data_IF_232352945511
#
_entry.id   IF_232352945511
#
_cell.length_a   1.000
_cell.length_b   1.000
_cell.length_c   1.000
_cell.angle_alpha   90.00
_cell.angle_beta   90.00
_cell.angle_gamma   90.00
#
_symmetry.space_group_name_H-M   'P 1'
#
loop_
_entity.id
_entity.type
_entity.pdbx_description
1 polymer ?
#
# COMPACT_ATOMS: atom_id res chain seq x y z
N UNK A 1 -64.07 83.85 -15.47
CA UNK A 1 -65.24 83.79 -14.50
C UNK A 1 -64.91 82.86 -13.46
N UNK A 2 -64.45 82.42 -12.45
CA UNK A 2 -65.09 82.50 -11.08
C UNK A 2 -66.04 81.18 -10.41
N UNK A 3 -65.07 80.58 -9.75
CA UNK A 3 -65.87 79.49 -9.09
C UNK A 3 -66.96 79.68 -8.11
N UNK A 4 -68.02 78.42 -7.37
CA UNK A 4 -67.31 78.17 -6.30
C UNK A 4 -68.31 76.23 -6.15
N UNK A 5 -67.34 75.72 -5.64
CA UNK A 5 -67.62 75.43 -3.72
C UNK A 5 -69.00 74.37 -3.39
N UNK A 6 -68.34 73.25 -3.35
CA UNK A 6 -69.32 72.69 -2.35
C UNK A 6 -68.51 71.45 -2.37
N UNK A 7 -67.62 70.59 -1.21
CA UNK A 7 -68.27 69.91 0.30
C UNK A 7 -68.63 68.71 0.71
N UNK A 8 -67.65 67.53 0.93
CA UNK A 8 -68.00 67.32 2.10
C UNK A 8 -66.94 65.79 2.25
N UNK A 9 -66.09 65.99 3.21
CA UNK A 9 -66.06 64.28 4.34
C UNK A 9 -65.60 62.92 3.61
N UNK A 10 -64.24 62.35 3.99
CA UNK A 10 -64.03 62.03 5.23
C UNK A 10 -62.16 61.40 5.16
N UNK A 11 -61.75 61.64 6.60
CA UNK A 11 -60.45 60.80 6.31
C UNK A 11 -60.34 59.43 6.39
N UNK A 12 -59.08 58.75 5.90
CA UNK A 12 -58.55 58.20 6.19
C UNK A 12 -56.96 57.64 6.16
N UNK A 13 -56.28 57.57 7.32
CA UNK A 13 -54.65 57.40 7.86
C UNK A 13 -54.59 55.80 7.15
N UNK A 14 -53.76 56.04 5.90
CA UNK A 14 -52.80 54.89 6.33
C UNK A 14 -51.44 55.48 5.40
N UNK A 15 -50.33 55.36 6.35
CA UNK A 15 -48.83 55.73 6.30
C UNK A 15 -48.60 54.09 6.20
N UNK A 16 -47.67 54.38 4.93
CA UNK A 16 -47.06 53.75 4.31
C UNK A 16 -45.30 53.87 3.70
N UNK A 17 -44.48 54.51 4.29
CA UNK A 17 -43.17 55.06 4.38
C UNK A 17 -42.51 53.46 3.52
N UNK A 18 -42.54 53.51 2.23
CA UNK A 18 -41.79 52.58 1.70
C UNK A 18 -40.27 53.00 1.84
N UNK A 19 -39.23 52.24 3.14
CA UNK A 19 -37.98 52.66 3.37
C UNK A 19 -37.08 51.37 2.59
N UNK A 20 -36.51 52.10 1.57
CA UNK A 20 -35.68 50.90 1.14
C UNK A 20 -34.87 50.06 2.05
N UNK A 21 -35.11 49.18 1.77
CA UNK A 21 -34.23 48.20 2.61
C UNK A 21 -32.99 47.62 1.69
N UNK A 22 -32.05 47.91 2.30
CA UNK A 22 -30.61 47.21 1.74
C UNK A 22 -30.93 45.16 1.46
N UNK A 23 -30.21 44.57 0.70
CA UNK A 23 -30.69 43.28 0.19
C UNK A 23 -29.20 43.18 0.45
N UNK A 24 -28.90 42.19 1.75
CA UNK A 24 -27.95 41.19 1.71
C UNK A 24 -27.60 40.35 0.44
N UNK A 25 -26.42 40.39 0.00
CA UNK A 25 -25.72 39.68 -1.11
C UNK A 25 -25.12 38.22 -0.56
N UNK A 26 -25.95 37.41 -0.32
CA UNK A 26 -25.77 35.85 0.15
C UNK A 26 -25.65 35.23 -1.27
N UNK A 27 -24.36 35.13 -1.45
CA UNK A 27 -24.35 34.18 -3.30
C UNK A 27 -25.20 32.70 -2.65
N UNK A 28 -25.87 32.48 -3.54
CA UNK A 28 -26.79 31.25 -3.40
C UNK A 28 -25.92 30.72 -4.05
N UNK A 29 -25.63 29.11 -3.44
CA UNK A 29 -24.50 27.92 -4.03
C UNK A 29 -25.52 27.72 -5.16
N UNK A 30 -25.63 28.27 -6.50
CA UNK A 30 -25.41 27.70 -7.58
C UNK A 30 -25.69 26.04 -7.78
N UNK A 31 -26.43 25.47 -7.60
CA UNK A 31 -26.51 24.06 -8.19
C UNK A 31 -25.94 23.88 -9.31
N UNK A 32 -24.69 22.99 -9.46
CA UNK A 32 -23.83 22.68 -10.70
C UNK A 32 -24.59 21.88 -11.26
N UNK A 33 -25.10 21.30 -12.72
CA UNK A 33 -25.86 20.59 -13.13
C UNK A 33 -25.09 19.11 -12.88
N UNK A 34 -26.42 18.64 -12.41
CA UNK A 34 -26.17 16.68 -12.03
C UNK A 34 -24.98 16.09 -13.12
N UNK A 35 -23.95 15.85 -12.93
CA UNK A 35 -22.93 14.98 -13.75
C UNK A 35 -23.48 13.92 -13.43
N UNK A 36 -22.97 12.88 -14.20
CA UNK A 36 -23.04 11.45 -14.30
C UNK A 36 -22.45 10.97 -12.76
N UNK A 37 -22.86 9.89 -12.66
CA UNK A 37 -22.12 10.03 -11.06
C UNK A 37 -20.63 9.47 -12.12
N UNK A 38 -19.84 9.65 -10.90
CA UNK A 38 -18.51 9.68 -11.27
C UNK A 38 -17.50 8.65 -10.05
N UNK A 39 -16.90 8.13 -10.65
CA UNK A 39 -16.37 7.03 -9.54
C UNK A 39 -15.59 8.11 -8.54
N UNK A 40 -15.88 7.64 -7.30
CA UNK A 40 -15.34 8.40 -6.06
C UNK A 40 -14.83 7.43 -5.28
N UNK A 41 -14.13 7.59 -4.24
CA UNK A 41 -13.52 7.56 -2.75
C UNK A 41 -13.92 8.17 -1.72
N UNK A 42 -14.07 7.54 -0.86
CA UNK A 42 -14.77 8.38 0.59
C UNK A 42 -13.57 7.92 1.24
N UNK A 43 -13.18 9.37 2.21
CA UNK A 43 -11.71 9.27 3.50
C UNK A 43 -12.77 9.01 4.49
N UNK A 44 -12.16 7.69 4.94
CA UNK A 44 -12.27 6.89 6.19
C UNK A 44 -11.56 6.78 6.92
N UNK A 45 -10.06 7.42 7.19
CA UNK A 45 -9.73 7.79 8.65
C UNK A 45 -8.37 8.66 7.69
N UNK A 46 -7.96 9.81 8.46
CA UNK A 46 -7.07 10.45 8.56
C UNK A 46 -5.94 10.92 10.06
N UNK A 47 -4.87 10.86 10.09
CA UNK A 47 -3.84 11.07 11.36
C UNK A 47 -3.16 11.83 10.48
N UNK A 48 -2.36 13.01 11.55
CA UNK A 48 -1.88 13.97 11.14
C UNK A 48 -1.98 14.97 9.89
N UNK A 49 -1.43 15.21 9.44
CA UNK A 49 -1.80 16.60 8.55
C UNK A 49 -1.63 16.28 6.55
N UNK A 50 -3.06 15.55 6.11
CA UNK A 50 -2.63 14.94 4.96
C UNK A 50 -3.69 16.27 4.18
N UNK A 51 -3.18 16.30 2.96
CA UNK A 51 -3.64 17.67 1.92
C UNK A 51 -4.35 16.87 0.66
N UNK A 52 -5.69 17.30 -0.16
CA UNK A 52 -6.27 16.99 -1.31
C UNK A 52 -6.04 17.88 -1.58
N UNK A 53 -5.83 18.07 -3.55
CA UNK A 53 -5.51 18.96 -3.79
C UNK A 53 -6.61 18.63 -5.09
N UNK A 54 -7.90 19.09 -5.54
CA UNK A 54 -8.77 19.26 -6.26
C UNK A 54 -8.55 19.93 -7.05
N UNK A 55 -7.91 19.73 -8.76
CA UNK A 55 -7.82 20.54 -9.55
C UNK A 55 -6.77 21.82 -9.08
N UNK A 56 -7.38 22.81 -9.05
CA UNK A 56 -6.27 23.97 -8.42
C UNK A 56 -6.17 24.46 -7.15
N UNK A 57 -7.61 23.72 -6.60
CA UNK A 57 -7.92 23.84 -5.06
C UNK A 57 -7.14 23.06 -4.34
N UNK A 58 -6.16 23.33 -3.35
CA UNK A 58 -5.69 22.69 -2.22
C UNK A 58 -6.69 22.75 -0.88
N UNK A 59 -6.85 21.34 -0.02
CA UNK A 59 -7.54 21.69 1.17
C UNK A 59 -7.16 20.66 2.01
N UNK A 60 -7.12 20.88 3.43
CA UNK A 60 -6.81 19.55 4.40
C UNK A 60 -8.19 18.31 4.11
N UNK A 61 -7.28 17.32 4.26
CA UNK A 61 -8.46 15.95 4.28
C UNK A 61 -8.75 16.25 5.59
N UNK A 62 -10.34 16.02 5.33
CA UNK A 62 -11.03 15.35 6.67
C UNK A 62 -12.33 13.95 6.05
N UNK A 63 -12.53 13.60 7.34
CA UNK A 63 -12.91 12.23 7.02
C UNK A 63 -14.25 12.75 6.34
N UNK A 64 -14.81 12.18 5.48
CA UNK A 64 -15.98 12.05 4.99
C UNK A 64 -15.93 12.48 3.10
N UNK A 65 -14.58 13.22 3.03
CA UNK A 65 -13.73 13.63 1.92
C UNK A 65 -14.43 13.09 0.78
N UNK A 66 -14.64 13.67 -0.22
CA UNK A 66 -14.39 12.47 -2.00
C UNK A 66 -13.56 12.81 -2.57
N UNK A 67 -12.33 11.91 -2.99
CA UNK A 67 -11.49 11.42 -3.63
C UNK A 67 -11.97 11.27 -4.83
N UNK A 68 -11.75 11.57 -5.92
CA UNK A 68 -12.46 11.93 -7.18
C UNK A 68 -10.68 11.67 -8.47
N UNK A 69 -10.86 11.30 -9.65
CA UNK A 69 -10.28 10.87 -10.57
C UNK A 69 -9.71 13.00 -10.80
N UNK A 70 -8.09 12.87 -10.99
CA UNK A 70 -7.51 13.91 -11.22
C UNK A 70 -6.69 14.46 -10.15
N UNK A 71 -7.41 14.29 -8.61
CA UNK A 71 -6.95 14.35 -7.46
C UNK A 71 -5.44 13.95 -6.72
N UNK A 72 -4.86 15.12 -6.13
CA UNK A 72 -3.32 14.95 -5.64
C UNK A 72 -3.36 14.59 -4.35
N UNK A 73 -3.39 14.08 -3.31
CA UNK A 73 -3.55 13.61 -2.11
C UNK A 73 -1.66 13.33 -1.72
N UNK A 74 -1.69 14.37 -0.23
CA UNK A 74 -0.17 14.56 -0.13
C UNK A 74 -0.19 14.11 1.35
N UNK A 75 0.88 13.66 1.97
CA UNK A 75 0.62 12.61 3.42
C UNK A 75 2.36 13.62 4.42
N UNK A 76 1.78 14.48 5.45
CA UNK A 76 3.25 14.71 5.78
C UNK A 76 4.04 13.85 6.48
N UNK A 77 5.30 13.99 7.43
CA UNK A 77 5.67 13.23 7.97
C UNK A 77 4.53 13.00 9.18
N UNK A 78 4.78 11.89 9.79
CA UNK A 78 3.66 11.16 10.79
C UNK A 78 1.97 11.06 10.31
N UNK A 79 1.73 11.60 9.28
CA UNK A 79 0.52 11.46 8.69
C UNK A 79 0.19 10.09 7.87
N UNK A 80 -0.85 10.01 8.22
CA UNK A 80 -1.68 8.66 7.16
C UNK A 80 -2.96 9.26 6.82
N UNK A 81 -3.37 8.70 5.85
CA UNK A 81 -4.61 8.64 4.85
C UNK A 81 -5.03 7.91 4.56
N UNK A 82 -6.67 7.08 4.79
CA UNK A 82 -7.06 5.79 4.06
C UNK A 82 -8.03 6.24 4.18
N UNK A 83 -8.45 5.78 1.99
CA UNK A 83 -10.01 6.31 1.99
C UNK A 83 -10.11 4.96 1.16
N UNK A 84 -11.29 4.82 1.11
CA UNK A 84 -12.39 3.68 0.59
C UNK A 84 -13.07 3.64 -0.71
N UNK A 85 -12.79 2.92 -1.92
CA UNK A 85 -14.30 3.04 -2.88
C UNK A 85 -15.04 1.94 -3.01
N UNK A 86 -16.07 2.12 -2.58
CA UNK A 86 -17.45 1.26 -2.59
C UNK A 86 -17.25 0.75 -3.55
N UNK A 87 -17.48 -1.32 -3.16
CA UNK A 87 -17.53 -1.69 -3.85
C UNK A 87 -16.20 -2.62 -4.64
N UNK A 88 -15.16 -1.63 -4.40
CA UNK A 88 -13.71 -1.77 -5.10
C UNK A 88 -12.58 -2.22 -4.02
N UNK A 89 -12.69 -1.18 -3.02
CA UNK A 89 -11.20 -1.89 -2.34
C UNK A 89 -10.86 -0.41 -1.37
N UNK A 90 -9.76 -0.63 -0.40
CA UNK A 90 -9.26 0.76 0.47
C UNK A 90 -7.88 1.01 0.09
N UNK A 91 -7.45 1.85 -0.17
CA UNK A 91 -5.83 2.62 -0.60
C UNK A 91 -5.89 3.27 1.23
N UNK A 92 -4.18 2.89 1.31
CA UNK A 92 -4.01 3.17 2.55
C UNK A 92 -3.06 3.96 2.65
N UNK A 93 -3.03 5.47 2.55
CA UNK A 93 -1.46 6.33 2.35
C UNK A 93 -0.84 6.53 3.38
N UNK A 94 0.61 5.94 3.32
CA UNK A 94 1.66 6.29 4.56
C UNK A 94 2.29 7.68 5.03
N UNK A 95 3.18 8.30 5.67
CA UNK A 95 3.85 8.88 5.67
C UNK A 95 4.63 10.11 4.29
N UNK A 96 4.64 11.09 4.57
CA UNK A 96 5.62 11.58 3.40
C UNK A 96 5.50 10.82 2.19
N UNK A 97 4.12 10.61 1.57
CA UNK A 97 3.72 10.05 0.04
C UNK A 97 3.20 11.51 -0.38
N UNK A 98 3.05 11.20 -1.82
CA UNK A 98 2.11 12.00 -3.21
C UNK A 98 1.91 11.08 -3.87
N UNK A 99 0.46 11.11 -4.38
CA UNK A 99 -0.38 9.85 -5.01
C UNK A 99 -1.03 11.05 -5.65
N UNK A 100 -1.11 11.12 -7.02
CA UNK A 100 -2.53 11.25 -8.26
C UNK A 100 -3.09 9.97 -8.41
N UNK A 101 -4.28 10.16 -8.49
CA UNK A 101 -5.63 9.47 -8.79
C UNK A 101 -5.76 9.44 -9.76
N UNK A 102 -5.46 8.57 -10.77
CA UNK A 102 -5.92 9.35 -12.51
C UNK A 102 -7.34 8.33 -12.89
N UNK A 103 -7.28 7.54 -12.60
CA UNK A 103 -8.40 6.50 -12.48
C UNK A 103 -9.02 5.54 -11.27
N UNK A 104 -10.23 5.77 -11.25
CA UNK A 104 -11.53 4.95 -9.72
C UNK A 104 -12.23 3.81 -10.88
N UNK A 105 -12.40 2.49 -10.29
CA UNK A 105 -13.27 1.79 -11.03
C UNK A 105 -14.65 2.28 -10.02
N UNK A 106 -15.40 2.43 -11.12
CA UNK A 106 -16.85 2.57 -11.42
C UNK A 106 -17.57 3.58 -12.23
N UNK A 107 -18.83 3.86 -12.25
CA UNK A 107 -19.05 4.85 -12.85
C UNK A 107 -19.03 4.82 -14.55
N UNK A 108 -19.16 3.55 -15.58
CA UNK A 108 -18.36 3.53 -16.61
C UNK A 108 -16.77 3.25 -16.75
N UNK A 109 -16.22 3.94 -15.66
CA UNK A 109 -14.52 3.14 -15.66
C UNK A 109 -13.98 1.74 -15.22
N UNK A 110 -13.62 0.97 -15.90
CA UNK A 110 -13.24 -0.16 -15.66
C UNK A 110 -11.66 -0.69 -14.99
N UNK A 111 -11.24 0.85 -14.85
CA UNK A 111 -9.69 0.89 -14.38
C UNK A 111 -9.50 1.64 -12.95
N UNK A 112 -8.58 0.81 -12.54
CA UNK A 112 -8.05 1.93 -10.96
C UNK A 112 -6.72 2.18 -11.59
N UNK A 113 -6.41 3.61 -11.72
CA UNK A 113 -5.20 4.05 -12.08
C UNK A 113 -4.41 4.98 -11.00
N UNK A 114 -3.38 4.47 -10.49
CA UNK A 114 -2.73 5.71 -9.36
C UNK A 114 -1.43 6.02 -9.64
N UNK A 115 -1.05 7.01 -9.70
CA UNK A 115 0.88 7.69 -9.60
C UNK A 115 1.16 8.17 -8.31
N UNK A 116 1.92 7.00 -8.20
CA UNK A 116 2.66 7.38 -6.77
C UNK A 116 4.04 7.99 -6.78
N UNK A 117 4.52 9.60 -6.67
CA UNK A 117 5.55 10.00 -6.69
C UNK A 117 6.55 9.60 -5.78
N UNK A 118 5.93 9.39 -4.66
CA UNK A 118 6.85 9.35 -3.72
C UNK A 118 6.26 8.52 -2.59
N UNK A 119 6.96 8.33 -1.60
CA UNK A 119 6.44 7.40 0.04
C UNK A 119 5.52 6.21 -0.33
N UNK A 120 4.88 5.88 0.63
CA UNK A 120 4.16 4.32 0.30
C UNK A 120 2.46 4.39 0.56
N UNK A 121 2.35 3.44 -0.30
CA UNK A 121 0.62 2.88 -0.89
C UNK A 121 0.49 1.55 -0.13
N UNK A 122 -0.50 1.26 0.65
CA UNK A 122 -0.61 -0.21 0.77
C UNK A 122 -2.03 0.34 0.26
N UNK A 123 -2.26 -1.12 -1.04
CA UNK A 123 -3.65 -1.07 -1.49
C UNK A 123 -4.27 -2.68 -1.36
N UNK A 124 -5.55 -2.48 -1.12
CA UNK A 124 -6.22 -3.58 -0.65
C UNK A 124 -8.06 -3.61 -1.36
N UNK A 125 -7.41 -4.32 -2.85
CA UNK A 125 -8.66 -3.92 -3.48
C UNK A 125 -8.84 -5.63 -3.95
N UNK A 126 -10.62 -5.77 -4.08
CA UNK A 126 -10.90 -7.45 -4.32
C UNK A 126 -10.87 -7.45 -5.74
N UNK A 127 -10.99 -8.79 -5.79
CA UNK A 127 -10.47 -9.69 -7.24
C UNK A 127 -11.22 -8.89 -8.17
N UNK A 128 -10.35 -8.62 -9.23
CA UNK A 128 -10.91 -7.54 -10.28
C UNK A 128 -11.58 -8.94 -11.69
N UNK A 129 -12.49 -8.37 -12.13
CA UNK A 129 -13.18 -8.96 -13.14
C UNK A 129 -11.81 -9.54 -14.63
N UNK A 130 -12.51 -9.72 -15.61
CA UNK A 130 -11.68 -9.89 -16.80
C UNK A 130 -11.06 -8.64 -17.69
N UNK A 131 -12.44 -7.62 -17.42
CA UNK A 131 -12.98 -6.48 -17.77
C UNK A 131 -12.03 -5.01 -17.03
N UNK A 132 -11.99 -5.37 -15.80
CA UNK A 132 -11.11 -4.48 -14.53
C UNK A 132 -9.58 -5.14 -15.04
N UNK A 133 -9.13 -3.40 -14.78
CA UNK A 133 -7.47 -3.42 -14.30
C UNK A 133 -7.21 -2.58 -13.20
N UNK A 134 -5.96 -2.74 -12.54
CA UNK A 134 -5.37 -1.93 -11.37
C UNK A 134 -4.00 -1.95 -11.84
N UNK A 135 -3.73 -0.41 -11.89
CA UNK A 135 -2.21 -0.43 -12.44
C UNK A 135 -1.73 0.93 -11.79
N UNK A 136 -0.36 0.37 -10.71
CA UNK A 136 0.41 1.53 -10.00
C UNK A 136 1.75 2.13 -10.40
N UNK A 137 1.38 3.32 -10.49
CA UNK A 137 2.82 4.14 -11.89
C UNK A 137 3.48 3.86 -10.59
N UNK A 138 4.90 3.97 -10.17
CA UNK A 138 5.79 4.71 -10.23
C UNK A 138 6.95 4.90 -10.44
N UNK A 139 8.06 5.76 -9.98
CA UNK A 139 8.70 6.42 -11.46
C UNK A 139 9.79 5.73 -11.66
N UNK A 140 10.16 4.10 -11.18
CA UNK A 140 10.94 3.41 -11.74
C UNK A 140 10.20 2.06 -12.21
N UNK A 141 8.72 1.88 -11.83
CA UNK A 141 8.43 0.38 -12.41
C UNK A 141 6.62 0.59 -12.68
N UNK A 142 6.26 0.11 -13.24
CA UNK A 142 4.65 0.06 -13.24
C UNK A 142 3.91 -1.58 -12.77
N UNK A 143 2.96 -1.43 -11.59
CA UNK A 143 2.27 -2.68 -11.28
C UNK A 143 1.25 -2.72 -11.74
N UNK A 144 0.82 -3.87 -12.79
CA UNK A 144 -0.09 -4.11 -12.92
C UNK A 144 -0.49 -5.28 -12.24
N UNK A 145 -2.16 -4.96 -11.77
CA UNK A 145 -2.62 -6.13 -10.32
C UNK A 145 -3.80 -7.06 -11.31
N UNK A 146 -3.58 -8.38 -10.53
CA UNK A 146 -4.64 -8.72 -11.04
C UNK A 146 -5.73 -9.40 -9.79
N UNK A 147 -5.55 -9.08 -8.72
CA UNK A 147 -5.82 -9.21 -7.37
C UNK A 147 -4.79 -9.50 -6.69
N UNK A 148 -4.76 -9.76 -5.21
CA UNK A 148 -5.73 -8.70 -3.97
C UNK A 148 -4.62 -8.28 -3.09
N UNK A 149 -4.50 -7.40 -2.61
CA UNK A 149 -3.29 -6.88 -1.51
C UNK A 149 -2.10 -7.05 -1.91
N UNK A 150 -1.30 -5.63 -2.05
CA UNK A 150 0.17 -5.78 -2.15
C UNK A 150 0.80 -4.01 -1.49
N UNK A 151 1.75 -4.23 -1.48
CA UNK A 151 2.20 -2.62 -1.01
C UNK A 151 2.65 -2.41 -1.97
N UNK A 152 3.45 -0.87 -2.31
CA UNK A 152 3.42 -0.43 -3.14
C UNK A 152 4.98 0.57 -2.15
N UNK A 153 6.21 0.52 -2.23
CA UNK A 153 6.94 1.42 -1.76
C UNK A 153 7.80 2.44 -2.68
N UNK A 154 7.93 3.26 -2.65
CA UNK A 154 8.94 4.37 -3.64
C UNK A 154 9.40 5.54 -2.67
N UNK A 155 9.37 5.62 -1.34
CA UNK A 155 9.75 6.55 -0.40
C UNK A 155 11.62 6.28 -0.40
N UNK A 156 12.13 5.20 -1.06
CA UNK A 156 13.46 5.21 -1.58
C UNK A 156 14.26 5.36 -2.95
N UNK A 157 15.67 4.95 -3.27
CA UNK A 157 15.96 5.01 -4.42
C UNK A 157 15.17 3.89 -5.42
N UNK A 158 15.05 2.75 -5.12
CA UNK A 158 14.32 1.50 -5.11
C UNK A 158 12.71 1.13 -5.24
N UNK A 159 12.06 1.34 -5.95
CA UNK A 159 10.76 1.09 -5.94
C UNK A 159 10.61 -0.80 -5.44
N UNK A 160 9.66 -0.80 -4.14
CA UNK A 160 8.93 -2.40 -3.83
C UNK A 160 8.00 -2.61 -3.61
N UNK A 161 8.00 -3.58 -3.98
CA UNK A 161 6.47 -4.33 -4.77
C UNK A 161 5.98 -5.78 -3.82
N UNK A 162 5.31 -5.16 -2.75
CA UNK A 162 5.32 -6.59 -2.05
C UNK A 162 3.78 -7.21 -2.16
N UNK A 163 3.72 -8.38 -2.07
CA UNK A 163 2.72 -9.07 -2.86
C UNK A 163 1.91 -9.92 -1.86
N UNK A 164 0.84 -9.51 -1.38
CA UNK A 164 0.03 -10.23 -0.40
C UNK A 164 -0.02 -11.65 -0.43
N UNK A 165 -1.73 -11.22 -1.15
CA UNK A 165 -2.50 -12.22 -2.22
C UNK A 165 -2.41 -11.86 -3.68
N UNK A 166 -2.77 -12.99 -4.38
CA UNK A 166 -2.79 -12.85 -6.02
C UNK A 166 -1.50 -12.89 -6.31
N UNK A 167 -1.36 -11.71 -7.62
CA UNK A 167 -0.13 -11.92 -8.51
C UNK A 167 -0.55 -10.42 -8.97
N UNK A 168 0.62 -9.62 -8.70
CA UNK A 168 0.79 -8.60 -9.25
C UNK A 168 2.02 -8.83 -10.42
N UNK A 169 1.89 -8.47 -11.76
CA UNK A 169 2.96 -8.27 -12.78
C UNK A 169 3.48 -6.70 -12.54
N UNK A 170 4.94 -6.86 -12.13
CA UNK A 170 5.73 -5.56 -12.56
C UNK A 170 6.83 -5.46 -13.29
N UNK A 171 6.39 -3.91 -14.25
CA UNK A 171 7.30 -4.03 -15.44
C UNK A 171 7.99 -2.66 -14.78
N UNK A 172 9.43 -3.00 -15.75
CA UNK A 172 10.25 -1.55 -15.61
C UNK A 172 10.99 -1.90 -17.46
N UNK A 173 11.61 -0.51 -17.68
CA UNK A 173 12.45 -0.30 -18.81
C UNK A 173 13.24 -1.67 -19.19
N UNK A 174 13.74 -2.58 -18.09
CA UNK A 174 14.36 -3.92 -18.26
C UNK A 174 13.64 -5.30 -18.40
N UNK A 175 12.49 -5.15 -17.99
CA UNK A 175 11.85 -6.31 -18.67
C UNK A 175 10.27 -6.49 -17.48
N UNK A 176 9.82 -7.44 -17.23
CA UNK A 176 8.77 -7.85 -16.45
C UNK A 176 8.41 -8.90 -15.74
N UNK A 177 8.46 -9.12 -14.51
CA UNK A 177 8.34 -10.25 -13.40
C UNK A 177 6.92 -10.17 -12.84
N UNK A 178 6.36 -11.85 -13.48
CA UNK A 178 4.90 -11.73 -12.18
C UNK A 178 5.50 -12.13 -10.01
N UNK A 179 4.67 -11.29 -9.92
CA UNK A 179 5.05 -11.52 -8.04
C UNK A 179 4.09 -12.29 -7.52
N UNK A 180 4.46 -13.64 -7.06
CA UNK A 180 3.13 -14.25 -6.46
C UNK A 180 2.77 -13.65 -5.11
N UNK A 181 2.30 -14.64 -4.64
CA UNK A 181 1.69 -14.54 -3.07
C UNK A 181 3.02 -14.61 -1.87
N UNK A 182 3.39 -13.50 -1.12
CA UNK A 182 4.47 -14.15 0.08
C UNK A 182 5.62 -13.71 -0.66
N UNK A 183 5.82 -12.90 -1.95
CA UNK A 183 6.87 -12.09 -2.41
C UNK A 183 6.92 -11.19 -2.72
N UNK A 184 8.26 -10.41 -3.27
CA UNK A 184 8.57 -8.82 -2.94
C UNK A 184 9.26 -8.93 -4.41
N UNK A 185 9.10 -7.81 -4.76
CA UNK A 185 10.57 -7.97 -5.92
C UNK A 185 10.69 -6.40 -5.87
N UNK A 186 12.07 -5.85 -5.67
CA UNK A 186 12.53 -4.46 -5.34
C UNK A 186 12.84 -4.19 -6.84
N UNK A 187 12.73 -2.95 -7.72
CA UNK A 187 13.11 -2.40 -8.98
C UNK A 187 14.22 -1.46 -8.32
N UNK A 188 15.29 -1.26 -8.93
CA UNK A 188 16.23 -0.28 -8.57
C UNK A 188 16.50 0.81 -9.89
N UNK A 189 16.78 1.72 -9.29
CA UNK A 189 16.69 2.99 -10.14
C UNK A 189 17.10 2.99 -11.54
N UNK A 190 17.87 1.69 -11.85
CA UNK A 190 18.52 1.54 -13.14
C UNK A 190 17.29 0.27 -13.84
N UNK A 191 16.33 0.09 -13.47
CA UNK A 191 15.27 -0.67 -13.83
C UNK A 191 15.71 -2.17 -13.25
N UNK A 192 16.33 -2.73 -12.50
CA UNK A 192 17.00 -3.74 -12.24
C UNK A 192 15.94 -4.49 -11.54
N UNK A 193 15.06 -5.31 -11.86
CA UNK A 193 14.56 -6.14 -11.12
C UNK A 193 15.24 -7.13 -10.14
N UNK A 194 14.62 -7.11 -8.57
CA UNK A 194 15.20 -8.62 -8.23
C UNK A 194 13.76 -8.63 -7.18
N UNK A 195 13.63 -10.59 -7.78
CA UNK A 195 12.67 -11.09 -6.67
C UNK A 195 13.54 -11.92 -5.57
N UNK A 196 12.82 -11.63 -4.22
CA UNK A 196 13.02 -11.62 -2.88
C UNK A 196 11.79 -12.05 -1.88
N UNK A 197 12.30 -12.97 -0.75
CA UNK A 197 10.98 -13.14 0.19
C UNK A 197 10.76 -11.91 0.96
N UNK A 198 9.32 -12.00 1.23
CA UNK A 198 9.02 -10.63 2.14
C UNK A 198 9.51 -10.50 3.06
N UNK A 199 10.17 -9.03 3.27
CA UNK A 199 10.61 -8.50 4.62
C UNK A 199 9.85 -8.97 5.62
N UNK A 200 10.20 -8.48 7.25
CA UNK A 200 9.64 -8.06 8.22
C UNK A 200 8.61 -6.62 7.84
N UNK A 201 9.07 -6.01 7.82
CA UNK A 201 8.86 -4.61 7.92
C UNK A 201 7.55 -4.60 6.75
N UNK A 202 7.62 -5.18 5.38
CA UNK A 202 6.43 -5.51 4.44
C UNK A 202 5.80 -6.27 4.97
N UNK A 203 5.54 -7.09 5.92
CA UNK A 203 4.78 -7.62 6.45
C UNK A 203 3.57 -6.98 7.80
N UNK A 204 4.53 -6.38 8.51
CA UNK A 204 3.97 -5.03 9.52
C UNK A 204 2.94 -3.85 8.57
N UNK A 205 3.37 -3.99 7.46
CA UNK A 205 2.47 -2.58 6.68
C UNK A 205 1.40 -4.27 6.21
N UNK A 206 1.53 -5.42 5.79
CA UNK A 206 0.79 -6.04 5.63
C UNK A 206 -0.61 -6.56 6.35
N UNK A 207 0.18 -6.38 7.94
CA UNK A 207 -0.78 -6.75 8.88
C UNK A 207 -1.93 -5.59 9.04
N UNK A 208 -1.40 -4.09 8.68
CA UNK A 208 -2.05 -3.10 8.92
C UNK A 208 -3.33 -3.30 8.03
N UNK A 209 -2.78 -3.56 6.81
CA UNK A 209 -4.01 -3.89 5.70
C UNK A 209 -4.85 -4.25 6.61
N UNK A 210 -4.67 -5.73 6.90
CA UNK A 210 -5.86 -6.96 7.41
C UNK A 210 -6.31 -5.90 8.17
N UNK A 211 -5.95 -5.19 9.61
CA UNK A 211 -6.51 -4.96 10.53
C UNK A 211 -7.69 -3.70 10.05
N UNK A 212 -7.52 -2.97 8.85
CA UNK A 212 -8.64 -1.98 8.41
C UNK A 212 -10.06 -2.72 8.48
N UNK A 213 -10.95 -2.07 9.03
CA UNK A 213 -11.78 -2.46 9.43
C UNK A 213 -13.11 -2.43 8.10
N UNK A 214 -12.67 -2.46 7.05
CA UNK A 214 -13.22 -2.86 6.19
C UNK A 214 -13.00 -3.67 4.46
N UNK A 215 -11.44 -3.90 5.13
CA UNK A 215 -11.14 -5.27 4.38
C UNK A 215 -11.61 -6.76 4.64
N UNK A 216 -12.18 -7.32 5.86
CA UNK A 216 -12.78 -8.21 6.20
C UNK A 216 -13.85 -8.51 5.16
N UNK A 217 -14.70 -7.65 4.15
CA UNK A 217 -15.74 -8.05 3.20
C UNK A 217 -15.21 -8.26 1.60
N UNK A 218 -14.05 -8.40 1.67
CA UNK A 218 -13.24 -8.93 0.64
C UNK A 218 -12.98 -10.74 1.12
N UNK A 219 -14.06 -10.95 0.10
CA UNK A 219 -14.23 -12.50 0.10
C UNK A 219 -12.58 -13.32 0.87
N UNK A 220 -11.77 -12.79 0.91
CA UNK A 220 -10.79 -13.97 0.51
C UNK A 220 -9.27 -12.85 2.28
N UNK A 221 -10.18 -12.50 3.02
CA UNK A 221 -9.56 -12.46 4.29
C UNK A 221 -8.98 -13.50 4.94
N UNK A 222 -9.69 -14.35 5.19
CA UNK A 222 -9.77 -15.88 6.13
C UNK A 222 -8.26 -16.59 5.71
N UNK A 223 -8.12 -16.59 4.27
CA UNK A 223 -6.68 -17.02 3.78
C UNK A 223 -5.42 -16.03 3.75
N UNK A 224 -5.69 -14.99 3.80
CA UNK A 224 -4.87 -13.94 4.13
C UNK A 224 -4.23 -14.19 5.39
N UNK A 225 -5.45 -14.01 6.82
CA UNK A 225 -5.13 -14.23 8.71
C UNK A 225 -3.89 -15.71 8.49
N UNK A 226 -4.22 -16.72 7.60
CA UNK A 226 -3.76 -17.63 7.88
C UNK A 226 -2.46 -17.64 7.29
N UNK A 227 -2.27 -17.32 6.11
CA UNK A 227 -0.93 -17.01 5.10
C UNK A 227 0.20 -15.56 6.01
N UNK A 228 -0.65 -15.18 6.86
CA UNK A 228 0.15 -14.08 7.31
C UNK A 228 0.88 -14.79 8.77
N UNK A 229 -0.34 -15.61 9.22
CA UNK A 229 -0.06 -16.59 10.71
C UNK A 229 1.18 -17.32 10.51
N UNK A 230 1.15 -18.11 9.32
CA UNK A 230 2.28 -18.99 8.46
C UNK A 230 3.42 -17.93 8.29
N UNK A 231 3.36 -16.97 7.88
CA UNK A 231 4.97 -16.33 7.23
C UNK A 231 5.34 -15.68 8.62
N UNK A 232 4.59 -15.63 9.67
CA UNK A 232 5.37 -14.66 11.23
C UNK A 232 5.75 -15.79 11.77
N UNK A 233 5.05 -17.27 11.86
CA UNK A 233 5.81 -18.27 12.36
C UNK A 233 6.84 -18.73 11.41
N UNK A 234 6.91 -19.11 10.37
CA UNK A 234 8.53 -18.92 9.71
C UNK A 234 9.41 -18.10 10.20
N UNK A 235 9.41 -16.92 10.23
CA UNK A 235 10.05 -15.93 9.76
C UNK A 235 10.51 -15.49 11.59
N UNK A 236 9.26 -16.64 12.87
CA UNK A 236 10.00 -16.72 13.96
C UNK A 236 10.84 -17.58 14.46
N UNK A 237 10.62 -18.94 13.44
CA UNK A 237 11.33 -19.66 13.46
C UNK A 237 12.67 -19.27 12.89
N UNK A 238 12.96 -18.38 12.20
CA UNK A 238 13.96 -18.13 11.19
C UNK A 238 14.76 -17.20 12.24
N UNK A 239 14.11 -16.39 13.53
CA UNK A 239 15.25 -15.89 13.98
C UNK A 239 15.16 -16.77 15.72
N UNK A 240 14.80 -17.80 15.60
CA UNK A 240 15.26 -18.88 16.43
C UNK A 240 16.47 -19.63 15.97
N UNK A 241 16.78 -19.68 14.67
CA UNK A 241 18.04 -19.88 14.09
C UNK A 241 19.14 -18.98 14.11
N UNK A 242 18.93 -17.96 14.47
CA UNK A 242 19.69 -16.57 14.79
C UNK A 242 19.78 -15.88 15.57
N UNK A 243 19.45 -16.11 17.00
CA UNK A 243 19.23 -15.88 18.09
C UNK A 243 19.83 -16.81 19.51
N UNK A 244 21.06 -16.91 19.46
CA UNK A 244 21.24 -17.62 21.11
C UNK A 244 20.84 -19.09 21.41
N UNK A 245 21.84 -20.35 20.86
CA UNK A 245 22.77 -21.10 21.09
C UNK A 245 23.38 -21.92 20.34
N UNK A 246 24.76 -21.43 20.54
CA UNK A 246 26.05 -22.46 19.93
C UNK A 246 25.69 -23.65 20.69
N UNK A 247 25.29 -24.35 19.94
CA UNK A 247 25.52 -26.18 19.43
C UNK A 247 25.65 -26.74 18.19
N UNK A 248 26.45 -25.61 17.30
CA UNK A 248 26.95 -26.64 16.46
C UNK A 248 27.86 -27.23 16.79
N UNK A 249 27.69 -28.60 16.76
CA UNK A 249 28.47 -29.69 16.76
C UNK A 249 29.63 -29.52 16.19
N UNK A 250 30.67 -28.59 16.29
CA UNK A 250 31.73 -28.68 15.58
C UNK A 250 32.72 -29.50 15.71
N UNK A 251 32.56 -30.87 15.17
CA UNK A 251 33.16 -31.73 15.62
C UNK A 251 35.03 -31.54 15.88
N UNK A 252 35.31 -32.20 16.59
CA UNK A 252 36.71 -31.84 17.41
C UNK A 252 38.07 -31.88 16.84
N UNK A 253 37.41 -32.21 15.57
CA UNK A 253 38.20 -32.01 14.12
C UNK A 253 38.88 -30.91 13.51
N UNK A 254 37.41 -30.15 13.20
CA UNK A 254 37.60 -28.79 13.04
C UNK A 254 38.06 -27.90 13.93
N UNK A 255 38.24 -28.41 15.29
CA UNK A 255 38.90 -27.23 16.61
C UNK A 255 40.16 -27.73 16.12
N UNK A 256 40.86 -28.58 16.04
CA UNK A 256 41.85 -28.73 15.51
C UNK A 256 42.67 -28.28 14.80
N UNK A 257 41.93 -28.31 13.89
CA UNK A 257 42.52 -27.45 12.16
C UNK A 257 42.56 -26.34 12.08
N UNK A 258 41.48 -25.76 12.57
CA UNK A 258 41.82 -23.82 13.45
C UNK A 258 42.65 -23.96 14.11
N UNK A 259 42.96 -24.53 14.98
CA UNK A 259 44.36 -24.59 15.84
C UNK A 259 45.55 -24.61 15.47
N UNK A 260 45.60 -25.83 14.45
CA UNK A 260 46.78 -26.08 13.09
C UNK A 260 47.05 -24.55 12.53
N UNK A 261 45.84 -23.89 12.03
CA UNK A 261 45.68 -23.02 10.83
C UNK A 261 46.21 -21.54 11.74
N UNK A 262 46.08 -21.21 12.95
CA UNK A 262 46.61 -20.69 13.71
C UNK A 262 47.84 -20.51 14.18
N UNK A 263 48.29 -21.58 14.20
CA UNK A 263 49.93 -22.19 14.65
C UNK A 263 50.81 -22.18 13.52
N UNK A 264 49.76 -21.65 11.79
CA UNK A 264 50.98 -21.54 11.18
C UNK A 264 52.00 -23.37 10.27
N UNK A 265 51.38 -24.15 11.03
CA UNK A 265 51.42 -25.47 10.76
C UNK A 265 50.91 -26.25 9.81
N UNK A 266 49.94 -25.91 9.07
CA UNK A 266 48.97 -26.30 8.10
C UNK A 266 48.39 -25.00 7.28
N UNK A 267 48.24 -25.63 5.79
CA UNK A 267 47.63 -24.69 5.08
C UNK A 267 46.42 -24.57 4.80
N UNK A 268 45.43 -23.45 3.93
CA UNK A 268 44.34 -23.75 3.80
C UNK A 268 43.65 -24.49 3.57
N UNK A 269 44.59 -25.09 2.20
CA UNK A 269 43.86 -26.35 1.27
C UNK A 269 43.88 -27.27 1.94
N UNK A 270 44.92 -27.87 2.28
CA UNK A 270 44.98 -28.98 3.73
C UNK A 270 44.49 -29.17 4.68
N UNK A 271 43.83 -28.05 5.37
CA UNK A 271 42.50 -28.30 6.22
C UNK A 271 41.72 -28.37 5.34
N UNK A 272 40.75 -27.67 4.30
CA UNK A 272 39.92 -27.98 4.02
C UNK A 272 39.58 -29.52 3.52
N UNK A 273 40.93 -29.96 2.65
CA UNK A 273 41.00 -31.71 2.23
C UNK A 273 40.73 -32.52 3.91
N UNK A 274 41.09 -32.03 4.78
CA UNK A 274 40.45 -32.71 6.03
C UNK A 274 39.59 -32.75 6.38
N UNK A 275 38.98 -32.22 6.42
CA UNK A 275 37.59 -31.82 6.67
C UNK A 275 36.36 -32.69 5.86
N UNK A 276 36.81 -33.01 4.70
CA UNK A 276 36.08 -32.68 3.87
C UNK A 276 36.34 -35.09 3.26
N UNK A 277 37.88 -35.32 3.69
CA UNK A 277 37.51 -36.82 3.90
C UNK A 277 37.48 -37.53 4.91
N UNK A 278 37.07 -36.49 6.22
CA UNK A 278 36.66 -37.31 7.28
C UNK A 278 34.93 -37.24 7.03
N UNK A 279 34.33 -35.89 6.77
CA UNK A 279 32.76 -36.39 6.43
C UNK A 279 32.67 -37.33 5.29
N UNK A 280 33.22 -37.95 4.41
CA UNK A 280 33.33 -38.43 3.53
C UNK A 280 33.15 -40.32 4.46
N UNK A 281 34.04 -40.54 5.33
CA UNK A 281 34.40 -41.93 6.13
C UNK A 281 33.26 -42.08 6.77
N UNK A 282 32.53 -40.59 7.72
CA UNK A 282 31.24 -41.09 8.98
C UNK A 282 30.36 -40.86 7.82
N UNK A 283 30.08 -40.48 6.29
CA UNK A 283 28.97 -40.66 6.17
C UNK A 283 28.93 -42.53 5.35
N UNK A 284 29.98 -42.85 4.98
CA UNK A 284 30.44 -44.05 4.51
C UNK A 284 30.11 -45.49 5.86
N UNK A 285 30.18 -45.01 7.34
CA UNK A 285 29.72 -45.75 8.12
C UNK A 285 28.51 -45.33 8.48
N UNK A 286 27.70 -44.60 8.38
CA UNK A 286 26.11 -44.06 8.16
C UNK A 286 25.28 -45.24 7.59
N UNK A 287 26.19 -45.55 6.30
CA UNK A 287 25.37 -46.38 5.09
C UNK A 287 25.49 -48.01 5.36
N UNK A 288 26.50 -48.33 6.59
CA UNK A 288 26.50 -49.82 6.76
C UNK A 288 25.62 -50.44 8.19
N UNK A 289 25.36 -48.62 8.67
CA UNK A 289 23.98 -49.37 9.53
C UNK A 289 22.64 -49.79 8.61
N UNK A 290 22.22 -49.57 7.65
CA UNK A 290 21.08 -49.37 7.38
C UNK A 290 20.59 -50.91 6.64
N UNK A 291 21.97 -51.92 6.32
CA UNK A 291 21.72 -52.82 5.72
C UNK A 291 21.23 -54.11 7.12
N UNK A 292 21.10 -53.86 8.04
CA UNK A 292 20.88 -54.58 9.05
C UNK A 292 19.36 -55.25 9.68
N UNK A 293 18.58 -54.10 9.06
CA UNK A 293 17.39 -54.30 8.86
C UNK A 293 16.52 -54.73 8.12
N UNK A 294 16.41 -56.51 7.77
CA UNK A 294 15.24 -57.05 7.01
C UNK A 294 15.44 -58.13 6.94
#
# INVERSE_FOLDING_TARGET
>A
MKRPLLLLLIASLFVFLNCTKTADNTPAKTAAPAAAPTASGIVNEVVGKATILTGTVEHAAAIGDTVVKGDVIRTSAGAKMTFKVEGVGVFNIKESSEIRVDALLGAGEKEVRMKVARGKILVGIRKLTMEESAVIETPTSVAAVRGTSFVVDSAGKDTKVSVLTGSVNVQSDKGSVDVNELKEVSVAADGKLALVEISKESLSDVKEIITIKDIESIKNVGNLKDNLKKLSLRLEQREESTGGKTDVKIDAADIKAREALKKGEMDASSAFDVSNKKKLEDSKELMIDDKKEY
#
